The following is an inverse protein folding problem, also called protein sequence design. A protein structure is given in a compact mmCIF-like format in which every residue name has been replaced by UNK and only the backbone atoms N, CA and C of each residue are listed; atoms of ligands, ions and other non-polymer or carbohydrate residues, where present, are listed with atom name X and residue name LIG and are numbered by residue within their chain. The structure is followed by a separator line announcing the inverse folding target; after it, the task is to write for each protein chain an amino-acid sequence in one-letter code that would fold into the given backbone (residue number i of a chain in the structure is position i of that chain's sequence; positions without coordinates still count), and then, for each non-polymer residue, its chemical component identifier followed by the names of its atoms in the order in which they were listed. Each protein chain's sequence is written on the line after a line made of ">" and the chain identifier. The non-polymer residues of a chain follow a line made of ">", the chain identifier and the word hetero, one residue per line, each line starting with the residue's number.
data_IF_495744836747
#
_entry.id   IF_495744836747
#
_cell.length_a   1.000
_cell.length_b   1.000
_cell.length_c   1.000
_cell.angle_alpha   90.00
_cell.angle_beta   90.00
_cell.angle_gamma   90.00
#
_symmetry.space_group_name_H-M   'P 1'
#
loop_
_entity.id
_entity.type
_entity.pdbx_description
1 polymer ?
#
# COMPACT_ATOMS: atom_id res chain seq x y z
N UNK A 1 -9.23 10.33 0.93
CA UNK A 1 -9.30 10.26 -0.66
C UNK A 1 -8.83 12.13 -1.37
N UNK A 2 -9.64 13.05 -0.86
CA UNK A 2 -9.28 14.15 -1.95
C UNK A 2 -8.01 15.04 -1.60
N UNK A 3 -7.88 15.04 -0.20
CA UNK A 3 -5.85 15.65 0.48
C UNK A 3 -5.08 14.75 0.17
N UNK A 4 -5.05 13.24 -0.56
CA UNK A 4 -3.91 13.21 -1.06
C UNK A 4 -3.92 12.69 -2.44
N UNK A 5 -4.88 12.79 -3.11
CA UNK A 5 -4.58 13.46 -4.34
C UNK A 5 -4.27 14.31 -5.02
N UNK A 6 -4.21 16.09 -4.21
CA UNK A 6 -3.59 17.57 -4.13
C UNK A 6 -2.46 17.03 -3.93
N UNK A 7 -1.78 15.97 -3.02
CA UNK A 7 -0.01 16.47 -2.75
C UNK A 7 0.26 15.38 -3.77
N UNK A 8 -0.24 14.10 -4.07
CA UNK A 8 0.21 13.42 -5.47
C UNK A 8 0.64 14.18 -5.82
N UNK A 9 -0.87 15.09 -6.68
CA UNK A 9 -0.55 16.06 -8.15
C UNK A 9 0.87 17.33 -7.58
N UNK A 10 0.78 17.63 -6.36
CA UNK A 10 2.16 18.59 -6.17
C UNK A 10 3.29 17.48 -6.50
N UNK A 11 3.81 16.42 -5.94
CA UNK A 11 4.64 15.67 -5.97
C UNK A 11 5.03 15.30 -7.45
N UNK A 12 4.12 15.03 -8.30
CA UNK A 12 4.32 14.17 -9.45
C UNK A 12 4.44 15.70 -10.52
N UNK A 13 3.74 16.98 -10.06
CA UNK A 13 3.96 18.09 -10.91
C UNK A 13 5.58 18.27 -10.60
N UNK A 14 6.17 18.39 -9.51
CA UNK A 14 7.58 18.44 -9.44
C UNK A 14 8.43 17.16 -9.92
N UNK A 15 8.06 16.41 -10.77
CA UNK A 15 9.19 15.46 -11.32
C UNK A 15 8.55 13.89 -10.58
N UNK A 16 8.40 13.92 -9.32
CA UNK A 16 8.43 12.50 -8.70
C UNK A 16 7.65 11.42 -9.23
N UNK A 17 8.21 10.12 -9.50
CA UNK A 17 7.15 8.89 -9.52
C UNK A 17 6.42 8.49 -7.81
N UNK A 18 5.53 8.45 -7.80
CA UNK A 18 4.65 8.20 -6.64
C UNK A 18 4.09 6.54 -7.05
N UNK A 19 4.35 5.62 -5.16
CA UNK A 19 3.85 4.28 -6.00
C UNK A 19 3.10 4.78 -4.51
N UNK A 20 1.94 3.98 -4.83
CA UNK A 20 0.73 3.76 -4.54
C UNK A 20 0.46 2.24 -3.53
N UNK A 21 1.58 2.26 -2.47
CA UNK A 21 1.10 0.87 -1.64
C UNK A 21 -0.19 0.45 -1.43
N UNK A 22 -0.83 -0.88 -2.01
CA UNK A 22 -2.50 -1.12 -1.62
C UNK A 22 -2.00 -2.52 -0.38
N UNK A 23 -2.43 -1.62 0.93
CA UNK A 23 -1.65 -2.75 1.88
C UNK A 23 -2.51 -3.68 2.23
N UNK A 24 -2.72 -4.51 1.13
CA UNK A 24 -4.56 -5.94 1.19
C UNK A 24 -3.63 -6.93 2.36
N UNK A 25 -2.66 -7.09 2.57
CA UNK A 25 -2.24 -8.46 3.50
C UNK A 25 -2.17 -7.30 5.03
N UNK A 26 -1.97 -5.88 4.96
CA UNK A 26 -1.86 -5.91 6.29
C UNK A 26 -3.31 -5.49 6.78
N UNK A 27 -4.24 -5.22 5.82
CA UNK A 27 -5.79 -4.87 5.91
C UNK A 27 -6.03 -6.28 6.42
N UNK A 28 -6.14 -7.31 5.90
CA UNK A 28 -5.92 -8.96 6.49
C UNK A 28 -5.51 -9.47 7.83
N UNK A 29 -4.40 -8.74 7.87
CA UNK A 29 -3.64 -8.66 9.52
C UNK A 29 -4.57 -8.49 10.47
N UNK A 30 -4.85 -7.04 9.97
CA UNK A 30 -5.78 -6.16 10.99
C UNK A 30 -7.13 -6.60 10.89
N UNK A 31 -7.84 -7.60 10.68
CA UNK A 31 -9.00 -8.15 10.72
C UNK A 31 -9.60 -7.06 9.62
N UNK A 32 -9.76 -6.22 9.19
CA UNK A 32 -10.52 -5.57 7.97
C UNK A 32 -11.35 -6.75 7.51
N UNK A 33 -13.05 -6.28 7.02
CA UNK A 33 -13.50 -6.85 6.86
C UNK A 33 -13.56 -8.17 7.02
N UNK A 34 -13.22 -8.16 8.27
CA UNK A 34 -13.35 -9.94 8.46
C UNK A 34 -12.15 -10.74 8.13
N UNK A 35 -11.16 -10.15 7.46
CA UNK A 35 -10.17 -10.82 7.15
C UNK A 35 -10.31 -11.60 6.05
N UNK A 36 -11.20 -11.07 5.35
CA UNK A 36 -11.92 -11.74 3.49
C UNK A 36 -10.85 -10.76 2.94
N UNK A 37 -9.85 -11.26 1.99
CA UNK A 37 -8.87 -10.86 1.55
C UNK A 37 -9.88 -10.32 -0.32
N UNK A 38 -10.60 -10.83 -0.64
CA UNK A 38 -11.77 -10.25 -1.73
C UNK A 38 -12.43 -9.24 -1.43
N UNK A 39 -13.12 -9.39 -0.10
CA UNK A 39 -13.57 -7.78 -0.07
C UNK A 39 -12.63 -6.81 0.06
N UNK A 40 -11.81 -7.43 0.72
CA UNK A 40 -10.46 -6.07 0.86
C UNK A 40 -9.85 -5.49 -0.15
N UNK A 41 -9.68 -6.64 -1.23
CA UNK A 41 -8.94 -6.70 -2.47
C UNK A 41 -10.18 -5.29 -3.38
N UNK A 42 -11.27 -5.67 -3.35
CA UNK A 42 -12.85 -5.13 -3.70
C UNK A 42 -12.50 -3.72 -3.10
N UNK A 43 -12.31 -3.43 -1.96
CA UNK A 43 -12.33 -2.02 -1.62
C UNK A 43 -11.19 -1.49 -1.65
N UNK A 44 -10.14 -1.73 -1.99
CA UNK A 44 -8.81 -1.35 -2.62
C UNK A 44 -8.91 -0.33 -4.39
N UNK A 45 -9.78 -1.75 -4.98
CA UNK A 45 -10.20 -1.26 -6.82
C UNK A 45 -10.98 -0.35 -6.09
N UNK A 46 -11.93 0.03 -5.54
CA UNK A 46 -12.66 0.91 -5.16
C UNK A 46 -12.09 2.33 -4.43
N UNK A 47 -11.26 2.45 -3.94
CA UNK A 47 -10.28 3.18 -3.81
C UNK A 47 -9.77 4.06 -4.51
N UNK A 48 -9.04 3.21 -5.99
CA UNK A 48 -8.01 3.36 -7.22
C UNK A 48 -9.15 4.24 -7.51
N UNK A 49 -10.23 3.84 -8.06
CA UNK A 49 -11.34 4.43 -8.83
C UNK A 49 -11.59 5.95 -8.28
N UNK A 50 -11.96 5.98 -7.00
CA UNK A 50 -12.05 7.75 -6.46
C UNK A 50 -10.88 8.21 -6.28
N UNK A 51 -9.70 7.84 -6.57
CA UNK A 51 -8.37 8.91 -6.68
C UNK A 51 -8.46 9.04 -8.05
N UNK A 52 -9.07 8.45 -9.07
CA UNK A 52 -9.19 8.43 -10.53
C UNK A 52 -9.87 9.89 -11.04
N UNK A 53 -11.29 9.40 -10.21
CA UNK A 53 -12.24 10.11 -10.45
C UNK A 53 -12.07 12.09 -9.51
N UNK A 54 -10.99 11.61 -8.90
CA UNK A 54 -11.18 13.20 -7.76
C UNK A 54 -9.66 13.76 -8.81
N UNK A 55 -9.56 13.79 -10.11
CA UNK A 55 -8.68 13.81 -11.12
C UNK A 55 -6.98 13.86 -10.35
N UNK A 56 -6.57 12.62 -9.59
CA UNK A 56 -4.94 12.75 -9.56
C UNK A 56 -4.38 11.94 -11.03
N UNK A 57 -3.09 12.69 -10.99
CA UNK A 57 -2.77 12.80 -12.41
C UNK A 57 -1.70 11.34 -12.12
N UNK A 58 -2.29 9.85 -12.58
CA UNK A 58 -1.36 8.78 -12.95
C UNK A 58 -0.72 8.36 -13.89
N UNK A 59 -0.08 9.21 -14.66
CA UNK A 59 0.95 9.39 -15.76
C UNK A 59 2.20 9.08 -14.95
N UNK A 60 2.51 9.30 -13.34
CA UNK A 60 3.43 9.30 -13.00
C UNK A 60 3.11 8.79 -11.36
N UNK A 61 2.01 7.58 -11.26
CA UNK A 61 1.35 6.72 -10.48
C UNK A 61 1.15 5.08 -10.64
N UNK A 62 2.02 4.51 -9.47
CA UNK A 62 1.90 3.52 -9.85
C UNK A 62 1.05 2.73 -8.91
N UNK A 63 -0.18 1.99 -9.01
CA UNK A 63 -1.12 1.05 -7.58
C UNK A 63 -0.32 -0.27 -7.51
N UNK A 64 0.57 -0.65 -6.51
CA UNK A 64 1.35 -1.96 -6.33
C UNK A 64 0.16 -2.35 -4.77
N UNK A 65 0.09 -3.74 -5.23
CA UNK A 65 -0.55 -4.73 -4.04
C UNK A 65 0.45 -5.29 -3.27
N UNK A 66 0.30 -5.13 -1.84
CA UNK A 66 1.04 -5.50 -0.78
C UNK A 66 1.26 -7.15 -0.95
N UNK A 67 0.33 -7.65 -1.06
CA UNK A 67 0.37 -9.33 -1.35
C UNK A 67 1.12 -9.54 -2.55
N UNK A 68 0.87 -9.02 -3.80
CA UNK A 68 1.06 -9.40 -5.25
C UNK A 68 2.99 -9.11 -5.04
N UNK A 69 3.27 -7.89 -4.51
CA UNK A 69 4.54 -7.56 -4.60
C UNK A 69 5.61 -8.62 -3.49
N UNK A 70 4.98 -8.46 -2.25
CA UNK A 70 5.98 -9.83 -1.39
C UNK A 70 6.06 -10.68 -1.89
N UNK A 71 5.09 -11.36 -2.21
CA UNK A 71 5.11 -12.74 -3.33
C UNK A 71 6.14 -13.12 -3.88
N UNK A 72 5.81 -11.64 -4.90
CA UNK A 72 6.80 -11.80 -5.91
C UNK A 72 8.42 -11.84 -5.79
N UNK A 73 8.50 -11.27 -4.63
CA UNK A 73 10.43 -10.95 -3.78
C UNK A 73 9.77 -11.51 -2.60
N UNK A 74 9.23 -12.71 -2.22
CA UNK A 74 9.27 -13.35 -0.81
C UNK A 74 10.91 -13.67 -0.42
N UNK A 75 11.33 -14.18 -1.38
CA UNK A 75 13.05 -14.38 -1.03
C UNK A 75 13.92 -13.09 0.04
N UNK A 76 13.45 -12.14 -0.65
CA UNK A 76 14.05 -10.96 0.00
C UNK A 76 13.04 -9.86 0.97
N UNK A 77 11.55 -10.25 0.87
CA UNK A 77 10.96 -9.04 1.60
C UNK A 77 11.22 -10.48 3.17
N UNK A 78 10.65 -11.39 3.47
CA UNK A 78 11.13 -12.21 4.59
C UNK A 78 12.19 -12.39 5.17
N UNK A 79 13.22 -12.57 4.97
CA UNK A 79 14.56 -12.07 5.49
C UNK A 79 14.61 -11.25 6.28
N UNK A 80 14.08 -9.47 5.34
CA UNK A 80 14.40 -8.59 6.10
C UNK A 80 13.48 -8.03 7.17
N UNK A 81 11.95 -8.74 7.06
CA UNK A 81 11.17 -8.95 8.24
C UNK A 81 11.71 -9.58 9.20
N UNK A 82 12.62 -10.20 9.11
CA UNK A 82 12.90 -11.26 10.40
C UNK A 82 14.32 -10.17 10.81
N UNK A 83 14.99 -10.19 10.08
CA UNK A 83 16.19 -9.43 10.82
C UNK A 83 15.55 -8.29 11.52
N UNK A 84 14.56 -7.06 10.93
CA UNK A 84 14.26 -5.81 11.68
C UNK A 84 13.91 -6.60 12.87
N UNK A 85 12.77 -7.79 12.86
CA UNK A 85 12.35 -8.42 13.97
C UNK A 85 13.61 -8.91 15.71
N UNK A 86 14.15 -9.14 14.64
CA UNK A 86 15.68 -9.90 16.16
C UNK A 86 16.12 -8.82 16.07
N UNK A 87 16.41 -7.58 15.34
CA UNK A 87 16.92 -6.32 16.23
C UNK A 87 16.27 -5.10 17.05
N UNK A 88 14.94 -5.79 17.25
CA UNK A 88 14.34 -4.77 17.96
C UNK A 88 13.54 -5.97 19.36
N UNK A 89 13.57 -4.79 20.59
CA UNK A 89 12.80 -5.86 21.76
C UNK A 89 11.25 -5.06 21.58
N UNK A 90 10.29 -6.22 21.82
CA UNK A 90 8.93 -6.11 22.11
C UNK A 90 8.27 -4.57 22.50
N UNK A 91 8.64 -3.88 23.38
CA UNK A 91 8.12 -3.13 23.89
C UNK A 91 8.56 -1.77 23.26
N UNK A 92 9.50 -1.37 22.02
CA UNK A 92 10.01 -0.71 21.58
C UNK A 92 8.60 -0.63 20.02
N UNK A 93 8.19 -2.16 19.55
CA UNK A 93 7.35 -2.46 18.81
C UNK A 93 5.85 -2.27 18.83
N UNK A 94 5.49 -2.98 20.58
CA UNK A 94 4.13 -2.41 20.85
C UNK A 94 4.00 -0.95 21.44
#
# INVERSE_FOLDING_TARGET
>A
GVMKAINVNKLTSAGCKMKFWVADWFAQLNNKMGGDLKKIRTVGRYLIEIWKAVGMDLENVEFLWSSDEINARAHEYWPLVMDIARRNNLARIV
#
